data_IF_387022571386
#
_entry.id   IF_387022571386
#
_cell.length_a   1.000
_cell.length_b   1.000
_cell.length_c   1.000
_cell.angle_alpha   90.00
_cell.angle_beta   90.00
_cell.angle_gamma   90.00
#
_symmetry.space_group_name_H-M   'P 1'
#
loop_
_entity.id
_entity.type
_entity.pdbx_description
1 polymer ?
#
# COMPACT_ATOMS: atom_id res chain seq x y z
N UNK A 1 12.38 11.75 -3.77
CA UNK A 1 11.24 12.88 -4.85
C UNK A 1 10.30 12.86 -3.15
N UNK A 2 10.12 14.06 -3.11
CA UNK A 2 9.00 14.44 -1.73
C UNK A 2 7.63 13.87 -2.38
N UNK A 3 7.10 13.31 -1.61
CA UNK A 3 5.49 12.80 -2.12
C UNK A 3 4.82 14.39 -1.11
N UNK A 4 4.15 14.70 -2.57
CA UNK A 4 3.61 16.02 -2.03
C UNK A 4 2.03 15.64 -1.97
N UNK A 5 1.17 16.08 -0.83
CA UNK A 5 0.29 16.07 -0.28
C UNK A 5 -0.91 16.32 -1.80
N UNK A 6 -2.04 15.05 -1.89
CA UNK A 6 -3.25 15.23 -2.32
C UNK A 6 -4.26 15.83 -2.23
N UNK A 7 -4.90 16.84 -2.70
CA UNK A 7 -5.91 17.77 -2.20
C UNK A 7 -7.49 16.82 -3.21
N UNK A 8 -8.45 16.26 -3.09
CA UNK A 8 -9.15 16.21 -3.47
C UNK A 8 -10.69 16.94 -2.98
N UNK A 9 -11.17 17.02 -3.85
CA UNK A 9 -12.67 18.09 -3.71
C UNK A 9 -13.77 17.18 -4.74
N UNK A 10 -15.16 16.32 -4.57
CA UNK A 10 -16.03 15.95 -5.04
C UNK A 10 -17.32 16.52 -4.93
N UNK A 11 -17.72 16.45 -5.82
CA UNK A 11 -19.44 16.26 -6.06
C UNK A 11 -20.31 15.29 -6.53
N UNK A 12 -21.63 15.36 -5.83
CA UNK A 12 -22.22 14.51 -6.80
C UNK A 12 -23.10 15.25 -7.85
N UNK A 13 -23.41 14.29 -9.14
CA UNK A 13 -24.49 14.91 -10.18
C UNK A 13 -25.49 13.71 -10.26
N UNK A 14 -26.86 14.68 -10.36
CA UNK A 14 -27.90 13.92 -10.15
C UNK A 14 -28.18 14.01 -12.13
N UNK A 15 -28.55 12.66 -13.18
CA UNK A 15 -29.26 12.76 -14.65
C UNK A 15 -30.31 13.23 -14.52
N UNK A 16 -30.94 13.86 -14.99
CA UNK A 16 -32.31 14.30 -14.77
C UNK A 16 -32.23 14.38 -16.57
N UNK A 17 -33.53 14.51 -16.94
CA UNK A 17 -34.33 14.64 -18.50
C UNK A 17 -34.73 16.06 -18.40
N UNK A 18 -33.94 16.48 -19.69
CA UNK A 18 -34.36 18.22 -19.70
C UNK A 18 -35.50 18.65 -19.85
N UNK A 19 -36.72 17.98 -20.77
CA UNK A 19 -37.83 18.16 -20.82
C UNK A 19 -38.78 17.51 -19.26
N UNK A 20 -39.55 17.72 -18.94
CA UNK A 20 -40.63 17.35 -18.14
C UNK A 20 -41.61 16.46 -18.89
N UNK A 21 -41.43 16.04 -19.77
CA UNK A 21 -42.60 15.49 -20.80
C UNK A 21 -42.45 14.24 -19.75
N UNK A 22 -43.44 13.28 -19.27
CA UNK A 22 -43.43 12.25 -18.72
C UNK A 22 -43.83 10.96 -19.64
N UNK A 23 -42.58 10.75 -20.05
CA UNK A 23 -42.55 9.66 -20.59
C UNK A 23 -41.48 9.10 -19.49
N UNK A 24 -42.14 7.62 -18.84
CA UNK A 24 -40.76 6.77 -18.56
C UNK A 24 -39.57 6.22 -19.19
N UNK A 25 -38.86 7.29 -18.71
CA UNK A 25 -37.89 6.67 -19.20
C UNK A 25 -37.23 5.46 -19.25
N UNK A 26 -36.89 4.49 -20.22
CA UNK A 26 -36.82 3.46 -20.04
C UNK A 26 -35.65 3.42 -19.04
N UNK A 27 -35.34 2.40 -18.37
CA UNK A 27 -34.02 2.72 -17.34
C UNK A 27 -32.34 2.21 -18.32
N UNK A 28 -32.77 1.16 -19.44
CA UNK A 28 -31.84 1.45 -20.26
C UNK A 28 -31.30 2.92 -20.76
N UNK A 29 -32.09 4.11 -20.97
CA UNK A 29 -32.07 5.12 -21.42
C UNK A 29 -31.05 6.27 -20.36
N UNK A 30 -31.19 5.95 -19.06
CA UNK A 30 -30.96 6.47 -18.13
C UNK A 30 -29.23 6.09 -17.91
N UNK A 31 -29.42 4.70 -17.65
CA UNK A 31 -28.12 4.42 -18.11
C UNK A 31 -26.74 4.32 -19.12
N UNK A 32 -27.51 4.12 -20.42
CA UNK A 32 -26.64 5.18 -21.31
C UNK A 32 -26.50 7.06 -21.21
N UNK A 33 -27.14 7.45 -20.71
CA UNK A 33 -27.03 8.53 -20.65
C UNK A 33 -25.94 9.18 -19.62
N UNK A 34 -25.60 8.14 -18.23
CA UNK A 34 -24.54 8.39 -17.48
C UNK A 34 -23.73 7.74 -17.93
N UNK A 35 -23.68 6.81 -18.73
CA UNK A 35 -22.06 6.12 -19.45
C UNK A 35 -21.50 7.33 -20.18
N UNK A 36 -22.72 8.08 -21.10
CA UNK A 36 -21.89 9.26 -22.27
C UNK A 36 -21.37 10.18 -21.13
N UNK A 37 -22.73 10.74 -20.22
CA UNK A 37 -21.93 11.57 -19.63
C UNK A 37 -20.79 11.65 -18.89
N UNK A 38 -20.38 10.61 -18.09
CA UNK A 38 -19.41 9.71 -17.54
C UNK A 38 -17.63 10.10 -18.64
N UNK A 39 -18.08 9.30 -19.76
CA UNK A 39 -17.26 9.54 -21.01
C UNK A 39 -16.88 11.35 -21.32
N UNK A 40 -17.65 11.76 -21.72
CA UNK A 40 -17.61 13.32 -21.80
C UNK A 40 -17.03 13.82 -20.57
N UNK A 41 -16.99 13.93 -19.21
CA UNK A 41 -16.83 14.59 -18.25
C UNK A 41 -15.13 14.07 -18.04
N UNK A 42 -15.21 12.25 -18.03
CA UNK A 42 -13.45 12.08 -18.22
C UNK A 42 -12.59 12.62 -19.64
N UNK A 43 -13.43 12.98 -20.92
CA UNK A 43 -12.83 13.62 -21.84
C UNK A 43 -11.45 14.09 -22.23
N UNK A 44 -10.36 14.11 -23.08
CA UNK A 44 -9.29 15.22 -22.79
C UNK A 44 -10.19 16.48 -23.54
N UNK A 45 -11.26 16.22 -24.21
CA UNK A 45 -12.01 17.20 -24.66
C UNK A 45 -12.02 18.39 -23.69
N UNK A 46 -12.92 17.43 -22.43
CA UNK A 46 -13.66 18.72 -21.51
C UNK A 46 -12.13 18.99 -20.86
N UNK A 47 -11.03 18.53 -20.65
CA UNK A 47 -9.41 19.17 -20.10
C UNK A 47 -9.01 20.17 -21.05
N UNK A 48 -9.22 19.78 -22.24
CA UNK A 48 -9.00 21.18 -23.14
C UNK A 48 -9.72 22.25 -23.04
N UNK A 49 -10.99 22.33 -22.63
CA UNK A 49 -11.99 23.22 -22.78
C UNK A 49 -11.64 24.08 -21.45
N UNK A 50 -11.54 23.05 -20.45
CA UNK A 50 -11.40 23.66 -18.58
C UNK A 50 -9.90 24.95 -19.11
N UNK A 51 -8.68 23.82 -19.87
CA UNK A 51 -7.70 25.31 -20.21
C UNK A 51 -7.63 26.40 -20.95
N UNK A 52 -8.92 26.41 -21.72
CA UNK A 52 -9.14 27.62 -22.74
C UNK A 52 -10.05 28.53 -21.89
N UNK A 53 -10.42 27.69 -20.75
CA UNK A 53 -11.94 29.02 -20.02
C UNK A 53 -10.48 29.66 -18.92
N UNK A 54 -9.51 28.71 -17.97
CA UNK A 54 -8.55 29.32 -17.39
C UNK A 54 -7.71 30.19 -17.99
N UNK A 55 -7.53 30.17 -19.24
CA UNK A 55 -6.35 30.67 -19.59
C UNK A 55 -4.92 29.99 -19.65
N UNK A 56 -4.95 28.96 -19.08
CA UNK A 56 -3.83 28.07 -18.23
C UNK A 56 -3.14 27.04 -19.60
N UNK A 57 -2.20 27.27 -19.82
CA UNK A 57 -1.75 26.08 -21.07
C UNK A 57 -1.39 24.66 -20.33
N UNK A 58 -1.98 24.42 -19.13
CA UNK A 58 -2.20 23.27 -18.13
C UNK A 58 -2.72 22.99 -17.04
N UNK A 59 -3.65 22.28 -17.07
CA UNK A 59 -4.52 21.45 -15.95
C UNK A 59 -3.99 21.18 -15.17
N UNK A 60 -3.87 21.60 -13.77
CA UNK A 60 -2.40 21.31 -12.72
C UNK A 60 -4.00 20.51 -11.64
N UNK A 61 -3.84 19.13 -11.39
CA UNK A 61 -4.28 18.09 -11.39
C UNK A 61 -4.96 16.73 -12.16
N UNK A 62 -6.02 16.29 -11.41
CA UNK A 62 -6.88 14.73 -11.96
C UNK A 62 -8.52 15.09 -12.29
N UNK A 63 -9.61 15.26 -12.77
CA UNK A 63 -10.88 14.88 -12.73
C UNK A 63 -10.54 13.57 -13.60
N UNK A 64 -11.99 13.44 -12.43
CA UNK A 64 -12.57 11.79 -12.91
C UNK A 64 -13.90 11.65 -12.64
N UNK A 65 -14.24 11.13 -12.90
CA UNK A 65 -16.16 10.49 -13.12
C UNK A 65 -16.47 9.36 -13.06
N UNK A 66 -17.47 9.22 -12.36
CA UNK A 66 -17.95 7.58 -12.30
C UNK A 66 -19.14 7.14 -11.78
N UNK A 67 -20.14 6.54 -12.19
CA UNK A 67 -21.24 6.71 -12.04
C UNK A 67 -21.24 5.37 -10.38
N UNK A 68 -22.54 6.31 -9.70
CA UNK A 68 -22.51 5.83 -8.22
C UNK A 68 -23.21 4.37 -8.40
N UNK A 69 -23.25 3.51 -8.48
CA UNK A 69 -23.55 1.84 -8.51
C UNK A 69 -25.32 1.90 -8.21
N UNK A 70 -26.39 1.59 -8.64
CA UNK A 70 -27.47 1.86 -8.91
C UNK A 70 -28.46 2.71 -8.39
N UNK A 71 -27.59 3.37 -9.09
CA UNK A 71 -28.40 5.30 -9.06
C UNK A 71 -28.18 5.73 -10.67
N UNK A 72 -29.32 7.05 -10.49
CA UNK A 72 -28.66 7.87 -11.47
C UNK A 72 -27.97 8.99 -11.43
N UNK A 73 -26.89 8.96 -10.32
CA UNK A 73 -25.81 9.73 -10.06
C UNK A 73 -24.82 9.64 -10.18
N UNK A 74 -24.21 10.41 -11.30
CA UNK A 74 -22.51 10.41 -11.24
C UNK A 74 -21.45 11.17 -10.22
N UNK A 75 -20.58 10.65 -9.58
CA UNK A 75 -19.70 11.16 -8.50
C UNK A 75 -18.36 11.69 -9.62
N UNK A 76 -18.46 12.86 -9.72
CA UNK A 76 -17.50 13.73 -9.65
C UNK A 76 -16.16 14.21 -8.87
N UNK A 77 -15.04 13.92 -9.63
CA UNK A 77 -13.83 14.56 -8.52
C UNK A 77 -12.51 15.17 -8.88
N UNK A 78 -12.55 16.13 -8.41
CA UNK A 78 -11.01 16.25 -8.91
C UNK A 78 -10.03 16.73 -7.77
N UNK A 79 -8.38 16.49 -8.42
CA UNK A 79 -7.78 16.18 -7.52
C UNK A 79 -6.42 17.04 -7.74
N UNK A 80 -5.70 17.87 -6.91
CA UNK A 80 -4.68 18.87 -7.43
C UNK A 80 -3.54 18.91 -6.18
N UNK A 81 -2.54 19.46 -6.54
CA UNK A 81 -1.50 19.95 -5.29
C UNK A 81 -1.90 20.61 -4.13
N UNK A 82 -2.96 21.50 -4.00
CA UNK A 82 -3.55 21.79 -2.91
C UNK A 82 -4.85 21.70 -3.38
N UNK A 83 -5.72 22.73 -2.38
CA UNK A 83 -7.22 22.76 -2.57
C UNK A 83 -7.63 23.55 -3.33
N UNK A 84 -7.13 24.97 -3.54
CA UNK A 84 -7.23 26.02 -4.36
C UNK A 84 -7.17 25.20 -5.59
N UNK A 85 -6.43 24.54 -6.15
CA UNK A 85 -6.40 24.33 -7.62
C UNK A 85 -7.80 22.62 -8.09
N UNK A 86 -7.44 22.02 -6.87
CA UNK A 86 -8.52 20.43 -6.77
C UNK A 86 -10.19 21.58 -7.17
N UNK A 87 -10.16 22.62 -6.41
CA UNK A 87 -11.44 23.22 -6.21
C UNK A 87 -12.04 24.26 -7.90
N UNK A 88 -10.26 24.83 -8.47
CA UNK A 88 -10.78 25.50 -9.46
C UNK A 88 -11.23 24.56 -10.78
N UNK A 89 -10.41 23.77 -10.94
CA UNK A 89 -10.65 22.34 -11.79
C UNK A 89 -12.15 21.74 -11.60
N UNK A 90 -12.30 21.43 -10.52
CA UNK A 90 -13.87 20.86 -10.81
C UNK A 90 -15.14 21.58 -11.17
N UNK A 91 -14.70 23.13 -10.24
CA UNK A 91 -15.77 24.11 -10.45
C UNK A 91 -15.91 24.63 -12.08
N UNK A 92 -14.46 24.18 -12.99
CA UNK A 92 -14.30 24.46 -14.20
C UNK A 92 -15.29 23.69 -15.15
N UNK A 93 -14.65 22.44 -14.53
CA UNK A 93 -15.36 21.78 -15.48
C UNK A 93 -17.07 21.26 -15.28
N UNK A 94 -17.40 21.75 -14.28
CA UNK A 94 -19.04 22.31 -14.09
C UNK A 94 -19.72 23.09 -14.82
N UNK A 95 -19.02 24.05 -15.17
CA UNK A 95 -18.96 25.36 -16.05
C UNK A 95 -19.28 24.93 -17.46
N UNK A 96 -18.06 24.02 -17.77
CA UNK A 96 -17.85 23.81 -19.15
C UNK A 96 -18.67 22.47 -19.56
N UNK A 97 -19.56 21.95 -18.76
CA UNK A 97 -19.84 20.59 -19.36
C UNK A 97 -21.01 21.11 -19.86
N UNK A 98 -22.16 21.94 -19.87
CA UNK A 98 -23.38 22.39 -20.44
C UNK A 98 -22.76 22.46 -21.80
N UNK A 99 -22.14 23.24 -22.39
CA UNK A 99 -21.34 23.80 -23.54
C UNK A 99 -21.27 22.31 -24.10
N UNK A 100 -20.04 21.55 -23.74
CA UNK A 100 -20.34 20.36 -24.24
C UNK A 100 -21.47 19.06 -24.40
N UNK A 101 -21.91 18.96 -23.36
CA UNK A 101 -23.14 18.31 -23.18
C UNK A 101 -24.07 18.59 -24.01
N UNK A 102 -24.32 19.50 -24.87
CA UNK A 102 -25.48 19.81 -25.87
C UNK A 102 -24.97 19.39 -27.27
N UNK A 103 -23.98 19.31 -27.16
CA UNK A 103 -23.17 18.25 -28.69
C UNK A 103 -23.23 16.81 -28.49
N UNK A 104 -23.44 16.74 -27.62
CA UNK A 104 -23.21 15.01 -27.00
C UNK A 104 -24.45 14.49 -26.44
N UNK A 105 -25.13 14.52 -26.17
CA UNK A 105 -26.53 14.83 -25.35
C UNK A 105 -27.78 15.79 -24.86
N UNK A 106 -28.59 15.65 -25.79
CA UNK A 106 -29.22 16.66 -25.97
C UNK A 106 -30.35 16.43 -25.17
N UNK A 107 -30.64 15.79 -24.57
CA UNK A 107 -32.14 14.48 -23.48
C UNK A 107 -31.75 14.82 -22.58
N UNK A 108 -30.76 15.36 -21.74
CA UNK A 108 -30.23 15.17 -20.15
C UNK A 108 -29.27 15.92 -19.82
N UNK A 109 -29.66 16.70 -18.35
CA UNK A 109 -28.73 17.72 -17.47
C UNK A 109 -28.40 16.98 -16.28
N UNK A 110 -27.01 17.21 -15.92
CA UNK A 110 -26.41 16.81 -14.73
C UNK A 110 -26.50 18.12 -13.68
N UNK A 111 -27.57 18.11 -12.37
CA UNK A 111 -27.75 19.24 -11.84
C UNK A 111 -26.73 18.30 -10.45
N UNK A 112 -25.90 19.30 -9.89
CA UNK A 112 -25.56 19.17 -8.87
C UNK A 112 -26.19 19.03 -7.86
N UNK A 113 -26.01 17.87 -6.64
CA UNK A 113 -27.03 17.42 -5.38
C UNK A 113 -26.47 18.04 -4.32
N UNK A 114 -25.11 18.82 -4.43
CA UNK A 114 -24.76 19.65 -3.55
C UNK A 114 -24.07 20.78 -3.88
N UNK A 115 -24.14 22.03 -3.10
CA UNK A 115 -23.00 23.20 -3.38
C UNK A 115 -21.57 23.03 -3.39
N UNK A 116 -20.80 23.14 -4.07
CA UNK A 116 -19.36 23.03 -4.27
C UNK A 116 -18.59 23.96 -2.92
N UNK A 117 -18.06 23.74 -2.34
CA UNK A 117 -17.51 24.37 -1.39
C UNK A 117 -15.77 23.94 -1.30
N UNK A 118 -15.30 25.45 -0.96
CA UNK A 118 -13.75 24.91 -0.94
C UNK A 118 -13.62 24.25 0.21
N UNK A 119 -14.15 24.19 1.48
CA UNK A 119 -14.57 23.84 2.63
C UNK A 119 -14.36 22.40 2.64
N UNK A 120 -14.84 21.68 1.58
CA UNK A 120 -15.74 20.34 1.30
C UNK A 120 -14.11 19.41 0.72
N UNK A 121 -13.16 20.42 0.63
CA UNK A 121 -11.52 19.56 -0.38
C UNK A 121 -11.14 18.75 1.26
N UNK A 122 -10.96 17.55 1.08
CA UNK A 122 -10.25 16.35 1.71
C UNK A 122 -8.66 16.80 1.24
N UNK A 123 -7.74 16.48 2.45
CA UNK A 123 -6.44 16.14 2.31
C UNK A 123 -6.35 14.90 1.72
N UNK A 124 -6.10 13.99 1.23
CA UNK A 124 -5.74 12.58 0.95
C UNK A 124 -3.97 12.71 1.18
N UNK A 125 -3.76 12.19 2.37
CA UNK A 125 -2.46 11.65 2.93
C UNK A 125 -1.92 10.65 2.00
N UNK A 126 -1.33 10.35 0.99
CA UNK A 126 -0.50 9.53 0.54
C UNK A 126 -0.64 7.91 1.59
N UNK A 127 -0.85 7.10 1.10
CA UNK A 127 -0.73 6.00 1.79
C UNK A 127 0.94 5.52 2.27
N UNK A 128 1.63 6.29 2.90
CA UNK A 128 2.56 6.25 3.82
C UNK A 128 2.77 4.76 5.03
N UNK A 129 1.39 4.62 4.91
CA UNK A 129 0.61 3.14 5.53
C UNK A 129 0.99 1.84 5.05
N UNK A 130 0.79 2.05 3.41
CA UNK A 130 1.25 1.03 2.62
C UNK A 130 3.21 0.72 2.07
N UNK A 131 3.64 1.83 1.88
CA UNK A 131 4.82 2.23 2.32
C UNK A 131 5.90 1.41 2.97
N UNK A 132 5.28 2.21 4.32
CA UNK A 132 6.09 1.61 5.55
C UNK A 132 5.62 0.36 6.10
N UNK A 133 4.76 -0.45 5.85
CA UNK A 133 3.99 -1.80 5.60
C UNK A 133 5.19 -2.65 5.09
N UNK A 134 5.73 -2.34 3.50
CA UNK A 134 6.26 -3.04 3.04
C UNK A 134 7.85 -2.91 2.95
N UNK A 135 8.24 -1.90 3.47
CA UNK A 135 9.41 -1.48 4.04
C UNK A 135 9.43 -2.53 5.70
N UNK A 136 8.65 -2.16 6.45
CA UNK A 136 8.70 -3.69 7.47
C UNK A 136 9.07 -4.69 7.01
N UNK A 137 8.30 -5.32 5.96
CA UNK A 137 8.32 -6.77 5.26
C UNK A 137 9.50 -7.01 5.08
N UNK A 138 10.02 -5.72 4.53
CA UNK A 138 11.21 -6.30 3.53
C UNK A 138 12.59 -6.06 4.63
N UNK A 139 12.20 -5.63 5.70
CA UNK A 139 13.38 -5.67 6.74
C UNK A 139 13.38 -6.49 7.60
N UNK A 140 12.26 -7.54 7.68
CA UNK A 140 11.99 -8.89 8.47
C UNK A 140 12.06 -9.80 7.21
N UNK A 141 12.23 -9.86 6.25
CA UNK A 141 12.59 -10.54 5.08
C UNK A 141 14.09 -10.58 5.03
N UNK A 142 14.98 -9.33 4.98
CA UNK A 142 16.19 -9.30 5.02
C UNK A 142 17.06 -9.91 6.39
N UNK A 143 16.24 -9.65 7.90
CA UNK A 143 16.34 -9.83 8.75
C UNK A 143 17.05 -11.72 8.83
N UNK A 144 15.80 -12.26 9.05
CA UNK A 144 15.41 -13.82 8.61
C UNK A 144 16.85 -14.23 6.96
N UNK A 145 16.65 -13.41 6.51
CA UNK A 145 17.56 -14.37 5.29
C UNK A 145 19.07 -14.34 5.76
N UNK A 146 19.41 -13.26 6.81
CA UNK A 146 20.60 -12.60 7.22
C UNK A 146 21.30 -14.04 8.38
N UNK A 147 19.79 -14.23 9.43
CA UNK A 147 20.13 -14.85 10.16
C UNK A 147 20.53 -16.65 9.72
N UNK A 148 19.50 -16.73 8.50
CA UNK A 148 19.58 -18.14 7.87
C UNK A 148 21.01 -18.72 7.35
N UNK A 149 21.45 -17.29 6.40
CA UNK A 149 22.74 -17.27 6.17
C UNK A 149 23.90 -17.36 7.11
N UNK A 150 23.94 -16.76 8.13
CA UNK A 150 24.86 -16.84 9.36
C UNK A 150 25.00 -18.33 9.85
N UNK A 151 23.61 -18.81 9.79
CA UNK A 151 23.63 -20.37 10.63
C UNK A 151 23.79 -21.15 9.40
N UNK A 152 23.90 -21.24 8.46
CA UNK A 152 24.47 -22.12 6.80
C UNK A 152 26.36 -21.64 6.31
N UNK A 153 26.32 -21.20 7.06
CA UNK A 153 28.19 -20.36 7.08
C UNK A 153 28.84 -21.08 8.54
N UNK A 154 27.78 -20.82 9.57
CA UNK A 154 28.59 -21.07 10.55
C UNK A 154 28.71 -22.27 11.13
N UNK A 155 28.99 -23.49 10.21
CA UNK A 155 29.38 -24.69 10.55
C UNK A 155 29.70 -24.97 11.96
N UNK A 156 29.11 -25.10 13.10
CA UNK A 156 29.36 -25.92 14.21
C UNK A 156 28.60 -26.74 14.06
N UNK A 157 29.55 -27.78 14.92
CA UNK A 157 28.63 -28.98 15.32
C UNK A 157 27.85 -29.06 16.30
N UNK A 158 27.03 -28.89 16.59
CA UNK A 158 25.75 -29.12 17.56
C UNK A 158 25.66 -30.14 18.61
N UNK A 159 25.84 -31.57 17.83
CA UNK A 159 25.66 -32.45 18.59
C UNK A 159 26.62 -33.98 18.17
N UNK A 160 26.69 -34.83 19.31
CA UNK A 160 27.64 -35.92 18.79
C UNK A 160 26.92 -36.90 18.01
N UNK A 161 25.75 -36.59 17.58
CA UNK A 161 26.02 -37.46 15.74
C UNK A 161 25.92 -36.44 14.63
N UNK A 162 26.03 -35.19 14.78
CA UNK A 162 26.67 -34.65 13.79
C UNK A 162 28.02 -34.96 13.35
N UNK A 163 28.50 -34.65 14.49
CA UNK A 163 29.81 -35.23 14.38
C UNK A 163 30.68 -36.53 13.63
N UNK A 164 29.65 -37.43 14.31
CA UNK A 164 29.93 -39.09 14.05
C UNK A 164 29.60 -38.93 12.13
N UNK A 165 28.38 -38.33 11.86
CA UNK A 165 28.36 -37.91 10.43
C UNK A 165 29.30 -37.24 9.19
N UNK A 166 29.48 -36.45 10.02
CA UNK A 166 30.32 -35.75 8.78
C UNK A 166 31.59 -35.79 9.42
N UNK A 167 32.56 -36.28 10.14
CA UNK A 167 33.66 -36.79 10.09
C UNK A 167 34.21 -38.61 10.21
N UNK A 168 33.17 -39.17 9.46
CA UNK A 168 33.36 -40.63 9.55
C UNK A 168 34.15 -41.66 10.50
N UNK A 169 34.21 -40.64 12.17
CA UNK A 169 35.40 -41.76 13.06
C UNK A 169 34.36 -41.71 13.86
N UNK A 170 34.88 -43.26 14.67
CA UNK A 170 34.35 -43.74 15.84
C UNK A 170 34.36 -42.38 17.31
N UNK A 171 33.41 -42.23 17.52
CA UNK A 171 33.56 -41.26 18.79
C UNK A 171 33.53 -41.84 20.27
N UNK A 172 34.53 -41.81 20.86
CA UNK A 172 34.95 -42.46 22.18
C UNK A 172 33.85 -41.92 23.07
N UNK A 173 33.69 -40.33 22.97
CA UNK A 173 32.82 -39.83 24.41
C UNK A 173 32.89 -38.58 24.03
N UNK A 174 32.01 -38.03 24.70
CA UNK A 174 31.93 -36.18 24.66
C UNK A 174 31.74 -35.37 26.16
N UNK A 175 32.55 -34.47 26.15
CA UNK A 175 32.54 -33.48 27.66
C UNK A 175 32.02 -32.58 27.27
N UNK A 176 31.24 -32.35 28.36
CA UNK A 176 30.21 -31.05 28.31
C UNK A 176 31.39 -29.96 28.90
N UNK A 177 30.67 -29.06 27.97
CA UNK A 177 31.48 -27.46 28.33
C UNK A 177 30.94 -26.70 29.75
N UNK A 178 31.93 -26.59 30.32
CA UNK A 178 31.99 -26.24 32.01
C UNK A 178 32.23 -24.53 31.60
N UNK A 179 31.25 -23.76 31.56
CA UNK A 179 31.54 -22.32 31.57
C UNK A 179 32.23 -21.93 32.95
N UNK A 180 33.59 -21.52 32.72
CA UNK A 180 34.48 -20.82 33.95
C UNK A 180 34.06 -19.23 33.90
N UNK A 181 33.56 -19.37 35.29
CA UNK A 181 33.57 -18.24 36.04
C UNK A 181 34.90 -17.19 36.40
N UNK A 182 34.98 -16.07 35.80
CA UNK A 182 35.71 -14.79 36.28
C UNK A 182 36.71 -14.86 37.36
N UNK A 183 37.66 -15.14 37.55
CA UNK A 183 38.36 -15.59 39.04
C UNK A 183 38.61 -16.86 39.72
N UNK A 184 37.87 -17.93 38.72
CA UNK A 184 38.19 -19.35 38.85
C UNK A 184 39.58 -19.93 38.17
N UNK A 185 40.30 -20.61 38.67
CA UNK A 185 41.25 -21.65 38.44
C UNK A 185 41.16 -22.36 37.58
N UNK A 186 41.73 -22.74 36.36
CA UNK A 186 41.76 -23.88 35.35
C UNK A 186 40.94 -25.55 36.29
N UNK A 187 39.82 -25.62 35.78
CA UNK A 187 39.62 -26.99 36.63
C UNK A 187 40.71 -28.64 36.16
N UNK A 188 41.53 -28.62 37.22
CA UNK A 188 42.37 -29.94 36.88
C UNK A 188 41.44 -31.33 36.90
N UNK A 189 41.98 -32.52 36.60
CA UNK A 189 41.07 -33.53 36.65
C UNK A 189 41.37 -34.49 38.03
N UNK A 190 42.78 -33.54 38.25
CA UNK A 190 43.19 -33.79 39.85
C UNK A 190 42.82 -33.14 41.07
N UNK A 191 41.40 -32.17 41.01
CA UNK A 191 40.94 -31.36 42.09
C UNK A 191 39.68 -32.07 42.67
N UNK A 192 40.04 -32.07 43.78
CA UNK A 192 38.81 -32.83 44.71
C UNK A 192 37.60 -32.25 44.64
N UNK A 193 37.33 -31.33 43.63
CA UNK A 193 35.71 -30.31 43.47
C UNK A 193 35.37 -30.60 41.96
N UNK A 194 35.98 -31.92 41.50
CA UNK A 194 35.60 -31.98 40.18
C UNK A 194 34.60 -32.86 40.67
N UNK A 195 33.18 -32.27 39.48
CA UNK A 195 32.12 -32.85 39.89
C UNK A 195 32.17 -34.84 38.86
N UNK A 196 31.24 -35.44 39.96
CA UNK A 196 31.70 -36.91 39.63
C UNK A 196 31.32 -37.38 38.11
N UNK A 197 30.62 -36.67 37.70
CA UNK A 197 29.74 -36.70 36.16
C UNK A 197 31.14 -36.37 35.15
N UNK A 198 31.85 -35.72 35.53
CA UNK A 198 33.35 -34.90 34.97
C UNK A 198 34.26 -36.27 34.60
N UNK A 199 34.84 -36.76 35.88
CA UNK A 199 35.42 -38.16 36.05
C UNK A 199 34.97 -39.67 35.25
N UNK A 200 34.06 -39.89 35.52
CA UNK A 200 32.97 -41.05 35.26
C UNK A 200 32.99 -41.08 33.51
N UNK A 201 32.98 -39.17 32.65
CA UNK A 201 33.27 -39.69 31.84
C UNK A 201 34.85 -39.54 31.00
N UNK A 202 35.47 -38.52 32.00
CA UNK A 202 36.49 -39.21 31.55
C UNK A 202 37.51 -40.49 31.51
N UNK A 203 36.89 -41.08 32.48
CA UNK A 203 37.57 -42.89 32.67
C UNK A 203 36.44 -43.51 31.71
N UNK A 204 35.63 -42.67 31.33
CA UNK A 204 35.03 -43.60 29.87
C UNK A 204 35.93 -43.69 28.57
N UNK A 205 36.35 -42.69 28.53
CA UNK A 205 37.41 -42.21 27.68
C UNK A 205 38.49 -42.95 27.23
N UNK A 206 39.80 -42.72 28.40
CA UNK A 206 40.79 -43.88 29.05
C UNK A 206 40.83 -44.99 28.92
N UNK A 207 39.21 -45.51 28.89
CA UNK A 207 39.25 -46.87 29.44
C UNK A 207 38.95 -47.73 27.75
N UNK A 208 38.64 -46.91 26.59
CA UNK A 208 38.08 -46.91 25.43
C UNK A 208 39.16 -47.53 24.75
#
# INVERSE_FOLDING_TARGET
HSLKDTYTVSVNLCVIPRDNTSEKLAETNIENALERSVNVLNSDTMRDQIMKASGSSRVKGNLSASVVADTNIIRMSASGTNAESAYKLLKGALQQYPELSDYYESGYVLQPLSSISANNVQKTEKATLRYSLLLIFLVLAGGIGATVCLCIFTDKIHSMEQAKRLLDIPMIGSLDYVKKKSGQKALLISDQDTDHVYEEAVDRIVTS
#
